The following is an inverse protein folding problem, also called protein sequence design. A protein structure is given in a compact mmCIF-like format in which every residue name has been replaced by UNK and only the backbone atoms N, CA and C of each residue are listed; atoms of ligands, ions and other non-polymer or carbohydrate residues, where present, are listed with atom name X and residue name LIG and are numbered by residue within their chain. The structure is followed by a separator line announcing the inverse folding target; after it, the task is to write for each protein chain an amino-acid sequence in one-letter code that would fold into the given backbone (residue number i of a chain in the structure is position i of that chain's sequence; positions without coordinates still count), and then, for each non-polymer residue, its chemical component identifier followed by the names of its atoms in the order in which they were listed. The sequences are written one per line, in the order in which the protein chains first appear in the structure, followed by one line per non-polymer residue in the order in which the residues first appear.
data_IF_361339172423
#
_entry.id   IF_361339172423
#
_cell.length_a   1.000
_cell.length_b   1.000
_cell.length_c   1.000
_cell.angle_alpha   90.00
_cell.angle_beta   90.00
_cell.angle_gamma   90.00
#
_symmetry.space_group_name_H-M   'P 1'
#
loop_
_entity.id
_entity.type
_entity.pdbx_description
1 polymer ?
#
# COMPACT_ATOMS: atom_id res chain seq x y z
N UNK A 1 -62.58 -5.66 13.01
CA UNK A 1 -62.16 -4.97 14.19
C UNK A 1 -61.38 -5.74 15.30
N UNK A 2 -60.19 -6.25 15.12
CA UNK A 2 -59.66 -7.15 16.25
C UNK A 2 -58.24 -7.55 16.25
N UNK A 3 -57.63 -6.38 16.82
CA UNK A 3 -56.38 -6.03 17.54
C UNK A 3 -54.96 -6.04 16.17
N UNK A 4 -55.09 -5.14 16.02
CA UNK A 4 -53.55 -4.46 15.59
C UNK A 4 -52.94 -4.40 16.97
N UNK A 5 -52.02 -5.35 17.24
CA UNK A 5 -51.67 -5.65 18.45
C UNK A 5 -49.97 -6.28 18.72
N UNK A 6 -49.45 -6.45 17.08
CA UNK A 6 -48.08 -6.88 17.31
C UNK A 6 -47.30 -6.27 15.86
N UNK A 7 -47.45 -5.63 15.80
CA UNK A 7 -46.46 -4.74 15.00
C UNK A 7 -45.07 -3.80 15.75
N UNK A 8 -45.00 -3.27 16.09
CA UNK A 8 -43.83 -2.62 17.26
C UNK A 8 -43.52 -3.11 18.28
N UNK A 9 -42.52 -4.18 17.83
CA UNK A 9 -40.98 -4.49 19.00
C UNK A 9 -40.20 -5.64 18.24
N UNK A 10 -38.99 -4.64 17.46
CA UNK A 10 -37.73 -5.99 17.11
C UNK A 10 -36.98 -5.23 16.41
N UNK A 11 -36.74 -3.84 15.93
CA UNK A 11 -35.53 -3.04 15.66
C UNK A 11 -35.53 -2.26 15.80
N UNK A 12 -35.45 -1.85 17.28
CA UNK A 12 -34.29 -1.07 18.11
C UNK A 12 -33.19 -0.91 17.56
N UNK A 13 -32.49 -0.80 16.45
CA UNK A 13 -31.05 -0.41 15.93
C UNK A 13 -30.40 -0.04 16.99
N UNK A 14 -29.29 -0.36 18.03
CA UNK A 14 -28.48 -0.08 18.03
C UNK A 14 -27.23 -0.69 17.89
N UNK A 15 -27.21 -1.30 16.55
CA UNK A 15 -25.68 -1.40 16.16
C UNK A 15 -25.53 -0.95 15.69
N UNK A 16 -24.25 -0.03 16.78
CA UNK A 16 -23.30 1.11 16.85
C UNK A 16 -22.17 0.16 15.29
N UNK A 17 -22.80 0.85 14.20
CA UNK A 17 -22.16 0.65 12.85
C UNK A 17 -20.62 1.43 13.02
N UNK A 18 -20.18 2.38 14.20
CA UNK A 18 -19.07 3.42 13.94
C UNK A 18 -18.34 2.51 14.63
N UNK A 19 -18.46 1.49 15.12
CA UNK A 19 -16.71 0.92 15.70
C UNK A 19 -16.30 -0.15 14.84
N UNK A 20 -16.68 -0.34 13.68
CA UNK A 20 -16.50 -1.12 12.23
C UNK A 20 -15.53 -0.35 11.39
N UNK A 21 -15.86 0.62 10.95
CA UNK A 21 -15.39 1.41 10.32
C UNK A 21 -14.39 2.73 10.95
N UNK A 22 -14.02 2.82 11.87
CA UNK A 22 -13.25 3.72 12.70
C UNK A 22 -11.47 2.95 12.38
N UNK A 23 -10.95 3.39 11.52
CA UNK A 23 -9.71 2.72 10.91
C UNK A 23 -9.34 4.24 11.03
N UNK A 24 -9.26 5.62 12.23
CA UNK A 24 -8.47 6.29 12.44
C UNK A 24 -7.14 6.13 12.24
N UNK A 25 -6.23 5.87 11.20
CA UNK A 25 -5.05 5.84 11.26
C UNK A 25 -4.55 6.98 10.66
N UNK A 26 -4.13 7.90 12.01
CA UNK A 26 -3.19 9.53 11.22
C UNK A 26 -1.89 9.28 10.20
N UNK A 27 -1.66 8.43 10.58
CA UNK A 27 -0.17 8.13 9.68
C UNK A 27 -0.37 7.61 8.03
N UNK A 28 0.40 8.85 6.89
CA UNK A 28 0.09 8.01 6.10
C UNK A 28 1.40 8.36 4.98
N UNK A 29 2.15 8.03 4.45
CA UNK A 29 3.26 7.94 3.73
C UNK A 29 3.17 9.11 2.08
N UNK A 30 4.03 10.06 1.92
CA UNK A 30 3.63 9.96 0.26
C UNK A 30 4.41 9.19 -0.62
N UNK A 31 3.37 9.11 -1.79
CA UNK A 31 3.91 8.21 -3.03
C UNK A 31 5.56 8.69 -3.16
N UNK A 32 6.22 7.58 -4.01
CA UNK A 32 7.62 7.67 -4.08
C UNK A 32 7.33 9.18 -5.81
N UNK A 33 8.26 8.93 -5.74
CA UNK A 33 8.67 10.76 -7.05
C UNK A 33 9.16 10.04 -7.83
N UNK A 34 8.85 10.75 -9.14
CA UNK A 34 9.49 10.18 -10.49
C UNK A 34 10.46 9.28 -11.01
N UNK A 35 8.98 7.96 -10.66
CA UNK A 35 8.62 6.68 -10.97
C UNK A 35 9.03 7.14 -12.57
N UNK A 36 10.14 6.17 -13.21
CA UNK A 36 10.53 5.73 -14.59
C UNK A 36 11.17 4.60 -14.31
N UNK A 37 11.17 3.62 -15.70
CA UNK A 37 11.91 2.60 -16.40
C UNK A 37 13.13 2.95 -17.27
N UNK A 38 13.85 1.94 -17.72
CA UNK A 38 14.95 1.69 -18.74
C UNK A 38 14.46 -0.17 -18.74
N UNK A 39 14.52 -0.32 -20.17
CA UNK A 39 14.78 -1.79 -20.57
C UNK A 39 15.66 -1.88 -21.76
N UNK A 40 16.70 -3.32 -21.24
CA UNK A 40 17.74 -3.47 -22.09
C UNK A 40 17.45 -5.28 -22.11
N UNK A 41 16.78 -5.62 -23.44
CA UNK A 41 16.39 -6.78 -23.62
C UNK A 41 15.49 -7.19 -22.68
N UNK A 42 15.94 -8.52 -21.92
CA UNK A 42 14.67 -8.84 -20.55
C UNK A 42 15.39 -8.43 -19.30
N UNK A 43 16.03 -7.43 -19.13
CA UNK A 43 16.27 -6.99 -17.70
C UNK A 43 15.70 -4.84 -17.60
N UNK A 44 14.77 -4.82 -16.83
CA UNK A 44 13.93 -4.09 -16.77
C UNK A 44 14.60 -2.88 -15.71
N UNK A 45 14.88 -2.43 -15.38
CA UNK A 45 15.51 -1.68 -14.20
C UNK A 45 14.33 0.10 -14.12
N UNK A 46 13.83 -0.68 -12.82
CA UNK A 46 12.93 0.49 -12.13
C UNK A 46 13.78 1.83 -11.30
N UNK A 47 13.48 3.09 -11.19
CA UNK A 47 13.94 3.81 -10.72
C UNK A 47 13.20 4.85 -10.19
N UNK A 48 13.57 5.76 -9.07
CA UNK A 48 12.59 6.37 -7.85
C UNK A 48 13.75 7.34 -7.40
N UNK A 49 12.43 8.19 -6.47
CA UNK A 49 12.74 9.18 -5.64
C UNK A 49 12.12 8.65 -4.47
N UNK A 50 13.10 9.02 -3.71
CA UNK A 50 11.95 8.86 -2.00
C UNK A 50 11.47 10.69 -1.58
N UNK A 51 10.37 11.04 -1.60
CA UNK A 51 9.83 12.18 -1.40
C UNK A 51 10.36 12.66 0.04
N UNK A 52 10.62 13.82 -0.12
CA UNK A 52 11.98 14.74 1.12
C UNK A 52 11.12 14.75 2.92
N UNK A 53 9.49 15.07 2.14
CA UNK A 53 8.46 15.41 3.02
C UNK A 53 7.75 13.94 4.02
N UNK A 54 8.60 13.36 4.35
CA UNK A 54 8.38 12.60 5.42
C UNK A 54 8.73 12.71 6.80
N UNK A 55 6.94 12.07 7.39
CA UNK A 55 7.08 12.79 9.10
C UNK A 55 8.02 11.62 9.64
N UNK A 56 8.44 12.86 10.54
CA UNK A 56 9.52 11.95 11.79
C UNK A 56 8.81 11.05 12.75
N UNK A 57 7.85 10.76 12.58
CA UNK A 57 6.86 9.35 12.98
C UNK A 57 7.21 7.89 12.48
N UNK A 58 8.21 7.97 11.32
CA UNK A 58 8.59 7.09 10.28
C UNK A 58 10.38 7.09 10.97
N UNK A 59 10.45 5.84 11.49
CA UNK A 59 11.72 5.24 11.69
C UNK A 59 12.49 4.92 9.86
N UNK A 60 13.77 5.50 9.84
CA UNK A 60 14.48 5.63 8.62
C UNK A 60 15.71 4.68 9.05
N UNK A 61 16.07 4.09 7.77
CA UNK A 61 15.73 4.05 6.55
C UNK A 61 14.62 3.85 6.17
N UNK A 62 13.73 4.19 5.46
CA UNK A 62 12.50 3.42 4.63
C UNK A 62 12.92 2.32 3.61
N UNK A 63 11.91 1.63 3.11
CA UNK A 63 11.83 0.79 1.95
C UNK A 63 11.33 1.18 1.33
N UNK A 64 11.17 -0.10 -0.11
CA UNK A 64 10.39 0.40 -0.65
C UNK A 64 9.67 -1.01 -1.27
N UNK A 65 8.39 -1.23 -1.44
CA UNK A 65 7.85 -2.82 -1.82
C UNK A 65 7.42 -2.32 -3.17
N UNK A 66 7.54 -3.07 -3.82
CA UNK A 66 8.01 -3.78 -5.66
C UNK A 66 6.83 -4.91 -5.90
N UNK A 67 5.38 -4.56 -6.26
CA UNK A 67 4.70 -5.76 -6.52
C UNK A 67 4.31 -5.90 -8.15
N UNK A 68 4.89 -7.19 -8.55
CA UNK A 68 4.86 -7.39 -9.68
C UNK A 68 3.99 -8.45 -10.07
N UNK A 69 3.77 -8.00 -11.33
CA UNK A 69 2.38 -8.44 -11.60
C UNK A 69 2.55 -8.78 -13.08
N UNK A 70 2.47 -10.18 -13.45
CA UNK A 70 2.37 -11.01 -14.75
C UNK A 70 1.69 -11.50 -15.41
N UNK A 71 0.90 -11.48 -16.91
CA UNK A 71 -0.02 -11.56 -17.25
C UNK A 71 -1.61 -11.39 -16.28
N UNK A 72 -1.64 -10.24 -16.01
CA UNK A 72 -2.67 -9.55 -14.58
C UNK A 72 -2.64 -10.52 -13.40
N UNK A 73 -1.47 -11.66 -13.59
CA UNK A 73 -1.46 -12.36 -12.35
C UNK A 73 -0.34 -12.11 -11.28
N UNK A 74 -1.04 -11.79 -9.82
CA UNK A 74 0.36 -11.19 -8.33
C UNK A 74 1.51 -12.11 -8.93
N UNK A 75 2.71 -12.18 -9.16
CA UNK A 75 3.91 -12.79 -8.91
C UNK A 75 4.44 -13.18 -7.94
N UNK A 76 4.92 -11.90 -7.27
CA UNK A 76 5.82 -11.77 -6.18
C UNK A 76 5.69 -10.47 -5.68
N UNK A 77 6.63 -9.79 -4.15
CA UNK A 77 6.66 -8.65 -3.84
C UNK A 77 8.25 -8.61 -3.56
N UNK A 78 9.03 -7.45 -4.17
CA UNK A 78 10.12 -7.38 -3.78
C UNK A 78 10.84 -6.19 -3.52
N UNK A 79 11.54 -6.27 -1.80
CA UNK A 79 11.53 -5.19 -1.07
C UNK A 79 12.62 -4.45 -1.90
N UNK A 80 13.13 -3.42 -1.52
CA UNK A 80 14.31 -2.90 -1.71
C UNK A 80 14.32 -2.08 -0.14
N UNK A 81 15.06 -2.51 0.66
CA UNK A 81 15.79 -1.57 2.28
C UNK A 81 16.32 -0.87 1.93
N UNK A 82 17.16 0.35 2.62
CA UNK A 82 18.17 0.82 3.23
C UNK A 82 17.71 2.45 2.30
N UNK A 83 16.27 3.25 2.15
CA UNK A 83 15.93 3.45 1.17
C UNK A 83 16.86 3.61 -0.76
N UNK A 84 16.90 2.51 -0.99
CA UNK A 84 17.02 2.22 -2.20
C UNK A 84 16.52 2.80 -3.62
N UNK A 85 16.67 3.12 -4.45
CA UNK A 85 15.84 4.03 -5.32
C UNK A 85 15.89 3.55 -6.73
N UNK A 86 16.28 2.32 -6.62
CA UNK A 86 16.23 1.46 -8.20
C UNK A 86 16.38 -0.27 -7.83
N UNK A 87 15.78 -0.44 -8.85
CA UNK A 87 15.87 -2.35 -9.17
C UNK A 87 15.74 -2.92 -9.90
N UNK A 88 16.80 -3.72 -10.53
CA UNK A 88 16.80 -4.72 -11.65
C UNK A 88 15.99 -5.44 -11.48
N UNK A 89 14.95 -5.87 -12.36
CA UNK A 89 14.19 -6.82 -12.42
C UNK A 89 13.78 -7.34 -13.86
N UNK A 90 14.18 -9.04 -13.76
CA UNK A 90 14.63 -9.86 -15.10
C UNK A 90 13.10 -10.21 -15.41
N UNK A 91 12.66 -10.11 -16.56
CA UNK A 91 11.41 -10.40 -16.99
C UNK A 91 11.39 -11.01 -18.76
N UNK A 92 10.18 -12.02 -18.58
CA UNK A 92 10.24 -12.65 -19.68
C UNK A 92 9.58 -11.72 -21.08
N UNK A 93 9.87 -11.31 -22.39
CA UNK A 93 10.01 -10.41 -23.11
C UNK A 93 8.65 -10.78 -23.54
N UNK A 94 7.75 -11.85 -23.57
CA UNK A 94 6.62 -12.42 -24.55
C UNK A 94 5.40 -12.21 -23.30
N UNK A 95 5.60 -11.69 -22.24
CA UNK A 95 4.71 -11.72 -21.19
C UNK A 95 4.35 -9.46 -21.07
N UNK A 96 3.03 -9.48 -20.57
CA UNK A 96 3.17 -8.16 -19.80
C UNK A 96 3.30 -8.04 -18.70
N UNK A 97 4.10 -7.38 -18.18
CA UNK A 97 4.11 -7.25 -16.94
C UNK A 97 3.46 -5.69 -16.19
N UNK A 98 3.45 -5.53 -15.01
CA UNK A 98 2.53 -4.25 -14.15
C UNK A 98 3.33 -4.36 -12.84
N UNK A 99 4.02 -3.02 -13.18
CA UNK A 99 5.21 -3.07 -11.72
C UNK A 99 4.46 -2.11 -10.78
N UNK A 100 3.83 -2.20 -9.01
CA UNK A 100 3.32 -1.09 -8.69
C UNK A 100 4.18 -0.88 -7.48
N UNK A 101 4.53 0.04 -7.58
CA UNK A 101 5.62 0.57 -6.25
C UNK A 101 5.22 1.84 -5.62
N UNK A 102 5.49 0.88 -4.42
CA UNK A 102 5.13 1.63 -2.77
C UNK A 102 5.96 2.03 -1.93
N UNK A 103 6.25 2.92 -1.32
CA UNK A 103 6.96 3.25 -0.29
C UNK A 103 6.33 2.74 0.85
N UNK A 104 7.17 2.36 1.92
CA UNK A 104 6.91 1.05 2.98
C UNK A 104 7.90 1.51 4.22
N UNK A 105 7.08 2.03 5.10
CA UNK A 105 7.84 2.63 6.33
C UNK A 105 7.10 1.77 7.70
N UNK A 106 7.83 2.40 8.92
CA UNK A 106 7.29 1.29 9.94
C UNK A 106 7.55 2.80 10.59
N UNK A 107 6.43 2.66 11.85
CA UNK A 107 6.44 3.83 13.00
C UNK A 107 7.25 3.59 13.87
N UNK A 108 7.67 4.80 14.40
CA UNK A 108 8.61 4.89 15.72
C UNK A 108 8.11 4.47 16.92
N UNK A 109 8.49 4.37 17.89
CA UNK A 109 8.03 3.61 19.61
C UNK A 109 7.01 4.78 19.70
N UNK A 110 6.94 5.83 19.52
CA UNK A 110 6.33 6.87 20.26
C UNK A 110 5.01 7.02 19.13
N UNK A 111 5.33 7.08 17.85
CA UNK A 111 3.84 6.96 16.96
C UNK A 111 3.36 5.88 17.11
N UNK A 112 3.54 4.79 17.39
CA UNK A 112 2.93 3.15 17.51
C UNK A 112 1.55 3.44 18.92
N UNK A 113 0.40 3.35 18.12
CA UNK A 113 -0.81 3.23 18.90
C UNK A 113 -0.93 1.80 19.53
N UNK A 114 -1.34 1.18 20.58
CA UNK A 114 -1.22 -0.11 20.73
C UNK A 114 -2.40 -0.67 19.99
N UNK A 115 -2.04 -2.06 19.61
CA UNK A 115 -3.51 -3.02 19.02
C UNK A 115 -3.14 -2.14 17.70
N UNK A 116 -2.35 -1.72 16.97
CA UNK A 116 -2.48 -1.06 15.55
C UNK A 116 -1.21 -1.57 15.08
N UNK A 117 -1.15 -1.60 13.86
CA UNK A 117 0.29 -1.95 12.81
C UNK A 117 0.93 -0.65 12.99
N UNK A 118 2.20 -0.79 12.91
CA UNK A 118 3.09 -0.02 12.62
C UNK A 118 3.97 0.41 11.12
N UNK A 119 3.47 -0.59 10.37
CA UNK A 119 3.88 -0.78 8.83
C UNK A 119 2.71 0.41 8.10
N UNK A 120 3.33 1.07 7.44
CA UNK A 120 2.52 1.64 6.44
C UNK A 120 2.79 1.93 4.96
N UNK A 121 2.25 1.99 3.97
CA UNK A 121 2.34 2.30 2.92
C UNK A 121 1.58 2.97 2.50
N UNK A 122 2.92 3.80 0.93
CA UNK A 122 2.30 4.93 0.55
C UNK A 122 1.06 3.93 -0.84
N UNK A 123 0.10 5.20 -1.20
CA UNK A 123 0.16 4.85 -2.55
C UNK A 123 0.59 4.48 -3.12
N UNK A 124 0.47 3.44 -4.58
CA UNK A 124 0.91 2.75 -5.21
C UNK A 124 1.22 3.45 -6.46
N UNK A 125 2.01 3.86 -7.37
CA UNK A 125 2.73 4.25 -8.73
C UNK A 125 2.67 3.38 -9.56
N UNK A 126 2.14 3.21 -10.84
CA UNK A 126 2.13 2.13 -11.56
C UNK A 126 3.15 2.01 -13.06
N UNK A 127 3.93 1.40 -13.48
CA UNK A 127 4.82 1.18 -14.51
C UNK A 127 3.96 -0.33 -15.42
N UNK A 128 3.96 -0.06 -16.50
CA UNK A 128 3.36 -1.16 -17.60
C UNK A 128 4.35 -1.51 -18.33
N UNK A 129 4.65 -2.82 -18.61
CA UNK A 129 5.51 -3.20 -19.98
C UNK A 129 4.90 -4.02 -20.60
N UNK A 130 4.62 -3.59 -22.15
CA UNK A 130 4.26 -4.67 -22.98
C UNK A 130 5.35 -5.52 -23.82
#
# INVERSE_FOLDING_TARGET
MLIIALTIVSFTSCYDRDVIDYKEFDHSLPEIENLSYTKQNNLVKLSWQIPANISDDFRRPLEVSIQVVENNIYREIVIVENEGTSRDITIDTSKKYRFVVKLLGYLTNEAKEEGKTDRVYSEGQVIHIE
#
